data_IF_492114166201
#
_entry.id   IF_492114166201
#
_cell.length_a   1.000
_cell.length_b   1.000
_cell.length_c   1.000
_cell.angle_alpha   90.00
_cell.angle_beta   90.00
_cell.angle_gamma   90.00
#
_symmetry.space_group_name_H-M   'P 1'
#
loop_
_entity.id
_entity.type
_entity.pdbx_description
1 polymer ?
#
# COMPACT_ATOMS: atom_id res chain seq x y z
N UNK A 1 -33.37 -26.15 10.45
CA UNK A 1 -33.00 -25.64 11.18
C UNK A 1 -32.14 -24.57 11.00
N UNK A 2 -31.90 -23.46 10.71
CA UNK A 2 -30.96 -22.49 10.17
C UNK A 2 -30.99 -21.57 11.38
N UNK A 3 -29.70 -21.85 12.13
CA UNK A 3 -29.27 -20.74 13.42
C UNK A 3 -29.43 -19.40 12.75
N UNK A 4 -30.43 -18.51 13.12
CA UNK A 4 -30.18 -17.01 13.58
C UNK A 4 -28.94 -16.62 14.05
N UNK A 5 -27.84 -16.66 13.12
CA UNK A 5 -26.66 -15.47 14.09
C UNK A 5 -27.46 -14.49 14.22
N UNK A 6 -27.57 -14.17 15.72
CA UNK A 6 -27.75 -12.95 15.92
C UNK A 6 -27.16 -11.85 15.20
N UNK A 7 -27.70 -10.82 14.73
CA UNK A 7 -27.24 -9.73 14.47
C UNK A 7 -27.25 -8.90 15.44
N UNK A 8 -25.69 -9.10 16.52
CA UNK A 8 -25.06 -7.74 17.50
C UNK A 8 -25.52 -6.96 16.49
N UNK A 9 -25.87 -5.67 16.53
CA UNK A 9 -26.37 -4.45 16.12
C UNK A 9 -25.02 -3.61 16.11
N UNK A 10 -24.19 -3.51 15.43
CA UNK A 10 -22.94 -3.57 15.55
C UNK A 10 -23.41 -1.94 14.91
N UNK A 11 -22.81 -0.60 15.62
CA UNK A 11 -23.36 0.67 15.52
C UNK A 11 -22.84 0.90 14.41
N UNK A 12 -23.85 1.55 13.59
CA UNK A 12 -23.12 2.26 12.01
C UNK A 12 -22.21 2.95 12.26
N UNK A 13 -21.45 3.55 13.09
CA UNK A 13 -20.09 4.77 13.25
C UNK A 13 -19.04 3.08 13.54
N UNK A 14 -19.21 2.63 14.14
CA UNK A 14 -17.83 1.17 14.25
C UNK A 14 -17.85 0.84 12.59
N UNK A 15 -19.19 0.58 11.89
CA UNK A 15 -19.16 -0.45 10.68
C UNK A 15 -18.35 0.82 9.93
N UNK A 16 -18.70 2.20 10.27
CA UNK A 16 -17.85 3.14 9.00
C UNK A 16 -16.44 3.58 9.36
N UNK A 17 -16.34 2.90 10.56
CA UNK A 17 -14.40 3.09 11.00
C UNK A 17 -13.58 1.48 10.47
N UNK A 18 -14.70 0.16 9.98
CA UNK A 18 -13.91 -0.83 9.82
C UNK A 18 -14.23 -0.68 8.24
N UNK A 19 -15.02 0.40 7.25
CA UNK A 19 -14.94 0.44 6.18
C UNK A 19 -14.13 0.86 5.64
N UNK A 20 -13.50 2.31 6.63
CA UNK A 20 -12.16 2.93 6.39
C UNK A 20 -11.09 2.21 6.93
N UNK A 21 -11.20 0.92 7.31
CA UNK A 21 -10.07 0.17 7.61
C UNK A 21 -9.50 0.76 9.17
N UNK A 22 -9.85 1.58 9.62
CA UNK A 22 -9.48 2.72 10.44
C UNK A 22 -9.08 1.71 11.43
N UNK A 23 -9.76 -0.07 11.89
CA UNK A 23 -9.38 -0.89 12.78
C UNK A 23 -8.00 -1.33 12.97
N UNK A 24 -7.53 -1.04 11.47
CA UNK A 24 -6.34 -1.86 10.77
C UNK A 24 -5.22 -1.27 10.49
N UNK A 25 -4.52 -0.51 11.22
CA UNK A 25 -3.68 0.24 10.73
C UNK A 25 -2.47 -0.08 9.92
N UNK A 26 -2.07 -1.40 9.80
CA UNK A 26 -1.13 -1.69 8.78
C UNK A 26 -1.10 -1.54 7.37
N UNK A 27 -2.23 -1.69 6.58
CA UNK A 27 -2.21 -1.24 5.30
C UNK A 27 -2.17 0.34 4.86
N UNK A 28 -2.68 0.99 6.24
CA UNK A 28 -2.65 2.57 5.26
C UNK A 28 -1.21 3.32 5.53
N UNK A 29 -0.71 2.38 6.73
CA UNK A 29 0.90 3.19 7.25
C UNK A 29 1.49 2.50 6.08
N UNK A 30 1.91 1.46 5.31
CA UNK A 30 2.51 1.03 4.38
C UNK A 30 1.99 1.60 3.32
N UNK A 31 1.16 2.44 2.97
CA UNK A 31 0.96 3.16 1.90
C UNK A 31 1.49 4.57 2.33
N UNK A 32 1.47 5.39 3.45
CA UNK A 32 1.98 6.08 3.92
C UNK A 32 3.17 6.14 3.89
N UNK A 33 3.84 5.56 4.21
CA UNK A 33 5.39 5.14 4.47
C UNK A 33 6.42 5.59 3.10
N UNK A 34 5.98 4.64 1.89
CA UNK A 34 6.55 5.60 0.35
C UNK A 34 6.27 7.27 0.18
N UNK A 35 5.33 7.33 0.56
CA UNK A 35 4.90 9.43 0.71
C UNK A 35 5.94 10.07 1.69
N UNK A 36 6.09 9.60 2.74
CA UNK A 36 7.32 9.88 3.77
C UNK A 36 8.62 9.87 3.21
N UNK A 37 9.07 8.90 2.71
CA UNK A 37 10.24 8.41 1.87
C UNK A 37 10.62 9.87 0.99
N UNK A 38 10.10 9.71 -0.04
CA UNK A 38 9.74 10.80 -1.09
C UNK A 38 9.83 12.48 -0.86
N UNK A 39 9.01 12.69 0.24
CA UNK A 39 8.92 13.77 0.93
C UNK A 39 10.60 14.21 1.93
N UNK A 40 10.43 13.27 2.83
CA UNK A 40 11.82 13.41 3.25
C UNK A 40 13.65 13.52 2.66
N UNK A 41 13.25 12.82 1.56
CA UNK A 41 14.45 12.30 0.79
C UNK A 41 14.59 13.79 -0.51
N UNK A 42 13.65 14.28 -1.34
CA UNK A 42 13.24 15.94 -1.44
C UNK A 42 13.52 16.78 -0.58
N UNK A 43 13.25 16.49 0.57
CA UNK A 43 13.54 17.64 1.23
C UNK A 43 14.74 17.98 2.34
N UNK A 44 16.14 16.50 1.42
CA UNK A 44 17.06 16.13 2.04
C UNK A 44 17.25 16.19 3.79
N UNK A 45 16.13 15.72 4.52
CA UNK A 45 15.79 15.06 5.70
C UNK A 45 15.30 16.06 6.51
N UNK A 46 15.29 17.05 5.81
CA UNK A 46 14.44 18.55 7.04
C UNK A 46 13.46 19.05 6.29
N UNK A 47 12.19 18.22 5.20
CA UNK A 47 11.02 18.84 4.70
C UNK A 47 10.21 19.58 5.77
N UNK A 48 9.47 21.12 5.34
CA UNK A 48 8.73 21.73 5.96
C UNK A 48 7.49 20.79 6.99
N UNK A 49 7.30 21.20 8.02
CA UNK A 49 6.92 20.76 9.08
C UNK A 49 5.32 20.16 9.06
N UNK A 50 4.92 21.46 7.94
CA UNK A 50 3.37 21.58 7.69
C UNK A 50 2.89 20.92 6.60
N UNK A 51 4.08 20.74 5.49
CA UNK A 51 3.87 19.62 4.33
C UNK A 51 3.71 18.62 4.89
N UNK A 52 4.57 17.66 5.42
CA UNK A 52 4.43 16.56 5.95
C UNK A 52 3.29 16.45 6.98
N UNK A 53 2.63 17.38 7.52
CA UNK A 53 1.16 17.10 8.09
C UNK A 53 0.46 16.61 6.61
N UNK A 54 0.54 17.87 5.58
CA UNK A 54 -0.50 17.64 4.53
C UNK A 54 -0.41 16.38 4.07
N UNK A 55 0.98 15.85 3.85
CA UNK A 55 0.71 14.66 3.63
C UNK A 55 0.96 12.93 4.20
N UNK A 56 0.91 13.10 5.17
CA UNK A 56 0.26 12.30 6.40
C UNK A 56 -1.08 12.39 6.26
N UNK A 57 -1.65 13.50 6.86
CA UNK A 57 -3.44 13.52 6.56
C UNK A 57 -4.11 13.01 4.56
N UNK A 58 -2.81 13.98 3.63
CA UNK A 58 -3.78 13.64 2.66
C UNK A 58 -3.36 11.56 2.13
N UNK A 59 -2.73 11.65 2.39
CA UNK A 59 -2.26 9.53 2.39
C UNK A 59 -3.52 8.88 3.32
N UNK A 60 -3.35 9.39 4.55
CA UNK A 60 -4.92 8.72 5.44
C UNK A 60 -6.12 9.41 4.69
N UNK A 61 -6.75 10.18 3.99
CA UNK A 61 -8.28 10.47 3.41
C UNK A 61 -7.67 9.76 1.96
N UNK A 62 -6.49 9.70 1.32
CA UNK A 62 -6.61 8.99 -0.02
C UNK A 62 -7.07 7.35 0.57
N UNK A 63 -5.96 6.81 1.23
CA UNK A 63 -5.76 5.64 1.81
C UNK A 63 -7.53 5.01 2.10
N UNK A 64 -8.13 5.52 2.52
CA UNK A 64 -9.51 5.86 3.46
C UNK A 64 -10.72 5.64 2.38
N UNK A 65 -10.53 6.36 1.25
CA UNK A 65 -11.03 6.53 -0.23
C UNK A 65 -11.23 5.20 -1.17
N UNK A 66 -9.62 4.76 -1.27
CA UNK A 66 -9.24 3.64 -2.16
C UNK A 66 -9.54 2.35 -1.17
N UNK A 67 -10.03 2.35 -0.17
CA UNK A 67 -10.44 1.38 0.67
C UNK A 67 -11.85 1.19 0.08
N UNK A 68 -12.82 2.09 0.21
CA UNK A 68 -14.20 2.42 0.43
C UNK A 68 -14.52 2.02 -1.02
N UNK A 69 -13.84 2.43 -1.74
CA UNK A 69 -14.00 2.15 -3.53
C UNK A 69 -13.63 0.44 -4.02
N UNK A 70 -12.37 0.10 -3.38
CA UNK A 70 -12.67 -1.12 -3.17
C UNK A 70 -13.22 -2.13 -2.93
N UNK A 71 -14.08 -1.84 -1.78
CA UNK A 71 -15.01 -2.54 -1.14
C UNK A 71 -16.71 -2.64 -2.10
N UNK A 72 -16.30 -1.09 -2.87
CA UNK A 72 -17.84 -0.83 -3.25
C UNK A 72 -17.86 -2.08 -5.03
N UNK A 73 -16.34 -1.77 -5.32
CA UNK A 73 -16.23 -2.91 -6.57
C UNK A 73 -16.16 -4.41 -6.29
N UNK A 74 -16.08 -4.57 -5.40
CA UNK A 74 -15.59 -5.50 -4.72
C UNK A 74 -16.87 -6.62 -3.75
N UNK A 75 -17.83 -5.53 -3.50
CA UNK A 75 -18.89 -6.13 -2.54
C UNK A 75 -19.58 -7.48 -2.88
N UNK A 76 -20.06 -8.13 -4.09
CA UNK A 76 -20.62 -8.79 -4.87
C UNK A 76 -19.44 -10.22 -4.78
N UNK A 77 -17.95 -10.28 -4.40
CA UNK A 77 -16.65 -11.05 -4.81
C UNK A 77 -15.97 -11.16 -3.29
N UNK A 78 -16.27 -10.13 -2.25
CA UNK A 78 -16.09 -10.69 -0.90
C UNK A 78 -16.83 -11.24 -0.04
N UNK A 79 -17.62 -11.47 -0.59
CA UNK A 79 -18.85 -12.28 0.59
C UNK A 79 -17.97 -14.23 0.37
N UNK A 80 -17.57 -14.39 -0.86
CA UNK A 80 -16.86 -15.46 -0.65
C UNK A 80 -15.64 -15.65 -0.49
N UNK A 81 -14.68 -14.75 0.14
CA UNK A 81 -13.40 -14.87 0.22
C UNK A 81 -13.27 -15.12 1.72
N UNK A 82 -13.13 -15.75 2.66
CA UNK A 82 -12.97 -16.10 4.16
C UNK A 82 -12.65 -14.97 5.06
N UNK A 83 -11.70 -13.98 4.51
CA UNK A 83 -10.75 -12.73 4.69
C UNK A 83 -11.82 -11.61 5.06
N UNK A 84 -12.85 -12.01 3.74
CA UNK A 84 -13.11 -9.99 3.23
C UNK A 84 -14.76 -10.61 3.46
N UNK A 85 -15.54 -11.77 3.36
CA UNK A 85 -16.88 -11.86 3.77
C UNK A 85 -17.14 -10.85 5.15
N UNK A 86 -16.51 -10.36 5.65
CA UNK A 86 -17.38 -9.47 7.23
C UNK A 86 -17.46 -8.12 6.49
N UNK A 87 -16.33 -7.38 5.77
CA UNK A 87 -16.32 -6.32 5.18
C UNK A 87 -17.75 -5.70 5.60
N UNK A 88 -18.10 -4.33 6.08
CA UNK A 88 -19.08 -3.92 5.83
C UNK A 88 -20.22 -3.85 4.78
N UNK A 89 -19.84 -3.72 3.87
CA UNK A 89 -20.53 -3.72 1.91
C UNK A 89 -20.86 -4.96 1.48
N UNK A 90 -19.66 -5.77 2.26
CA UNK A 90 -20.16 -7.55 1.80
C UNK A 90 -20.79 -8.30 2.67
N UNK A 91 -21.35 -8.06 3.92
CA UNK A 91 -21.92 -8.57 4.54
C UNK A 91 -23.23 -7.26 4.93
N UNK A 92 -23.37 -6.61 3.91
CA UNK A 92 -24.83 -6.03 4.01
C UNK A 92 -25.01 -4.82 5.51
N UNK A 93 -23.79 -4.83 6.13
CA UNK A 93 -23.94 -4.35 7.49
C UNK A 93 -23.75 -2.47 6.67
N UNK A 94 -23.79 -1.92 5.70
CA UNK A 94 -23.89 -0.96 5.07
C UNK A 94 -24.34 -0.87 4.02
N UNK A 95 -25.15 0.21 3.32
CA UNK A 95 -25.98 0.03 2.55
C UNK A 95 -24.55 0.87 1.76
N UNK A 96 -24.50 0.72 -0.04
CA UNK A 96 -23.80 0.61 -0.92
C UNK A 96 -24.03 2.10 -1.07
N UNK A 97 -25.15 2.89 -0.76
CA UNK A 97 -25.51 4.83 -1.23
C UNK A 97 -24.57 4.95 0.38
N UNK A 98 -24.65 4.54 1.45
CA UNK A 98 -23.39 4.83 2.52
C UNK A 98 -22.32 4.97 1.92
N UNK A 99 -21.65 3.82 1.26
CA UNK A 99 -20.28 3.39 0.82
C UNK A 99 -19.75 4.30 -0.31
N UNK A 100 -20.66 4.84 -0.98
CA UNK A 100 -20.52 5.99 -1.52
C UNK A 100 -20.20 7.48 -1.29
N UNK A 101 -21.30 7.70 -0.11
CA UNK A 101 -20.82 8.68 0.35
C UNK A 101 -19.79 9.00 1.53
N UNK A 102 -19.36 8.01 1.82
CA UNK A 102 -18.05 8.07 2.51
C UNK A 102 -16.82 7.93 1.77
N UNK A 103 -17.20 7.68 0.32
CA UNK A 103 -16.31 7.74 -0.56
C UNK A 103 -15.59 8.85 -1.21
N UNK A 104 -17.02 9.71 -1.33
CA UNK A 104 -17.27 10.93 -1.44
C UNK A 104 -16.62 12.18 -0.80
N UNK A 105 -16.44 11.81 0.71
CA UNK A 105 -16.31 12.33 2.07
C UNK A 105 -14.61 12.50 2.06
N UNK A 106 -14.36 11.10 2.08
CA UNK A 106 -13.09 10.95 2.11
C UNK A 106 -12.11 11.63 0.66
N UNK A 107 -12.47 11.59 -0.60
CA UNK A 107 -11.76 11.87 -1.19
C UNK A 107 -12.02 13.41 -1.40
N UNK A 108 -13.01 13.73 -1.04
CA UNK A 108 -13.18 15.75 -0.80
C UNK A 108 -12.34 15.84 0.15
N UNK A 109 -12.03 15.32 1.25
CA UNK A 109 -10.65 15.82 2.30
C UNK A 109 -9.49 15.78 1.66
N UNK A 110 -9.18 14.45 0.81
CA UNK A 110 -8.01 14.77 0.49
C UNK A 110 -7.78 15.85 -1.04
N UNK A 111 -8.94 16.23 -1.40
CA UNK A 111 -8.78 17.37 -2.14
C UNK A 111 -8.36 18.18 -1.88
N UNK A 112 -9.19 18.99 -0.64
CA UNK A 112 -8.51 20.09 0.08
C UNK A 112 -7.64 20.02 0.69
N UNK A 113 -7.16 19.16 1.13
CA UNK A 113 -5.45 18.78 1.09
C UNK A 113 -4.51 19.02 0.07
N UNK A 114 -4.87 18.59 -1.39
CA UNK A 114 -4.22 19.12 -2.49
C UNK A 114 -4.34 20.03 -3.16
N UNK A 115 -5.15 21.34 -2.54
CA UNK A 115 -5.11 22.74 -3.04
C UNK A 115 -3.95 23.17 -1.77
N UNK A 116 -3.04 22.57 -1.47
CA UNK A 116 -2.10 23.36 -0.40
C UNK A 116 -0.80 23.07 -1.21
N UNK A 117 -0.74 22.38 -2.07
CA UNK A 117 0.45 21.91 -2.87
C UNK A 117 0.52 22.55 -4.24
N UNK A 118 1.49 22.82 -5.03
CA UNK A 118 2.45 23.13 -5.25
C UNK A 118 1.38 22.49 -6.83
N UNK A 119 1.31 23.31 -8.05
CA UNK A 119 0.69 22.85 -9.30
C UNK A 119 0.82 21.59 -10.13
N UNK A 120 2.45 21.15 -10.03
CA UNK A 120 2.78 19.74 -10.39
C UNK A 120 1.49 18.67 -9.78
N UNK A 121 2.39 18.75 -8.41
CA UNK A 121 1.65 17.92 -6.63
C UNK A 121 0.00 17.34 -7.34
N UNK A 122 -0.83 18.80 -7.01
CA UNK A 122 -1.91 18.80 -7.42
C UNK A 122 -2.61 17.80 -8.60
N UNK A 123 -1.66 18.26 -10.12
CA UNK A 123 -2.18 17.71 -11.03
C UNK A 123 -2.09 15.67 -11.16
N UNK A 124 -0.67 15.69 -10.43
CA UNK A 124 -0.70 14.23 -9.58
C UNK A 124 -1.57 13.40 -9.04
N UNK A 125 -1.98 14.10 -8.24
CA UNK A 125 -3.13 13.49 -7.14
C UNK A 125 -4.51 13.71 -8.27
N UNK A 126 -4.96 14.36 -9.17
CA UNK A 126 -5.77 14.52 -9.95
C UNK A 126 -5.57 13.28 -11.26
N UNK A 127 -4.34 13.03 -11.68
CA UNK A 127 -3.62 11.45 -12.41
C UNK A 127 -3.45 10.27 -11.71
N UNK A 128 -3.83 10.29 -9.93
CA UNK A 128 -3.84 8.98 -9.16
C UNK A 128 -5.13 8.52 -9.32
N UNK A 129 -6.05 9.48 -9.42
CA UNK A 129 -7.90 9.47 -9.42
C UNK A 129 -8.15 8.02 -9.81
N UNK A 130 -8.12 7.80 -11.44
CA UNK A 130 -8.23 6.92 -12.06
C UNK A 130 -7.61 5.47 -11.97
N UNK A 131 -6.40 5.57 -11.32
CA UNK A 131 -5.74 4.33 -10.94
C UNK A 131 -6.35 4.03 -10.00
N UNK A 132 -7.03 4.39 -8.59
CA UNK A 132 -7.25 4.51 -7.45
C UNK A 132 -9.00 3.98 -7.48
N UNK A 133 -9.77 4.47 -8.77
CA UNK A 133 -10.59 4.19 -9.08
C UNK A 133 -11.10 2.69 -9.94
N UNK A 134 -9.95 2.79 -10.43
CA UNK A 134 -10.16 1.30 -11.62
C UNK A 134 -9.18 -0.04 -11.13
N UNK A 135 -8.26 0.30 -10.66
CA UNK A 135 -7.68 -0.76 -10.10
C UNK A 135 -8.06 -1.92 -9.78
N UNK A 136 -9.72 -2.09 -8.91
CA UNK A 136 -10.17 -2.95 -8.61
C UNK A 136 -10.66 -3.65 -9.56
N UNK A 137 -10.75 -3.21 -11.13
CA UNK A 137 -11.25 -4.30 -11.74
C UNK A 137 -10.28 -5.17 -12.60
N UNK A 138 -8.74 -4.44 -12.38
CA UNK A 138 -7.23 -5.73 -12.42
C UNK A 138 -7.78 -6.90 -12.12
N UNK A 139 -8.54 -7.20 -11.22
CA UNK A 139 -8.75 -8.58 -10.64
C UNK A 139 -9.19 -9.59 -11.64
N UNK A 140 -10.25 -8.94 -11.99
CA UNK A 140 -10.97 -9.43 -13.16
C UNK A 140 -10.41 -9.60 -14.66
N UNK A 141 -9.27 -8.74 -15.26
CA UNK A 141 -8.62 -9.22 -16.35
C UNK A 141 -7.25 -8.69 -17.06
N UNK A 142 -6.44 -8.70 -15.80
CA UNK A 142 -5.30 -8.84 -15.59
C UNK A 142 -4.35 -9.72 -14.65
N UNK A 143 -3.86 -10.41 -15.41
CA UNK A 143 -2.73 -11.35 -13.93
C UNK A 143 -2.04 -11.40 -12.81
N UNK A 144 -1.75 -10.17 -13.34
CA UNK A 144 -0.95 -9.77 -11.98
C UNK A 144 -1.54 -8.28 -11.50
N UNK A 145 -2.55 -7.88 -10.94
CA UNK A 145 -3.24 -7.08 -10.47
C UNK A 145 -2.52 -6.36 -9.40
N UNK A 146 -1.69 -6.95 -8.80
CA UNK A 146 -0.88 -6.78 -7.69
C UNK A 146 0.32 -5.12 -8.30
N UNK A 147 0.70 -5.21 -9.70
CA UNK A 147 1.44 -4.46 -10.27
C UNK A 147 0.47 -3.25 -10.48
N UNK A 148 -1.19 -3.41 -10.81
CA UNK A 148 -1.46 -2.30 -11.09
C UNK A 148 -1.91 -1.32 -9.55
N UNK A 149 -1.78 -2.51 -8.64
CA UNK A 149 -2.12 -1.69 -7.75
C UNK A 149 -0.52 -0.73 -6.84
N UNK A 150 0.70 -1.28 -7.47
CA UNK A 150 1.94 -1.01 -7.07
C UNK A 150 2.08 0.02 -7.88
N UNK A 151 1.39 0.44 -9.11
CA UNK A 151 1.54 1.57 -10.02
C UNK A 151 0.71 2.85 -9.35
N UNK A 152 -0.55 2.48 -8.76
CA UNK A 152 -1.80 3.10 -8.09
C UNK A 152 -0.94 3.78 -7.07
N UNK A 153 0.16 3.07 -5.83
CA UNK A 153 1.07 3.74 -4.62
C UNK A 153 1.69 3.94 -5.20
N UNK A 154 2.65 3.96 -6.40
CA UNK A 154 3.67 4.57 -6.91
C UNK A 154 3.20 6.60 -6.96
N UNK A 155 2.31 6.73 -7.21
CA UNK A 155 1.63 8.51 -6.68
C UNK A 155 2.02 9.13 -5.46
N UNK A 156 1.96 8.10 -4.42
CA UNK A 156 2.67 8.44 -3.36
C UNK A 156 4.18 9.19 -3.21
N UNK A 157 4.97 8.34 -4.10
CA UNK A 157 6.09 8.98 -4.27
C UNK A 157 5.97 10.25 -5.58
N UNK A 158 5.47 10.28 -6.68
CA UNK A 158 5.60 11.08 -7.23
C UNK A 158 4.76 12.51 -6.62
N UNK A 159 3.66 12.18 -5.88
CA UNK A 159 2.99 13.68 -5.65
C UNK A 159 3.96 13.87 -4.48
N UNK A 160 4.61 13.51 -3.50
CA UNK A 160 5.25 13.86 -2.03
C UNK A 160 6.44 14.44 -2.48
N UNK A 161 7.19 13.98 -3.38
CA UNK A 161 8.16 14.31 -4.26
C UNK A 161 8.48 15.64 -4.80
N UNK A 162 7.66 15.84 -5.50
CA UNK A 162 7.06 17.00 -6.29
C UNK A 162 6.30 17.86 -5.17
N UNK A 163 5.44 17.33 -4.06
CA UNK A 163 5.32 18.71 -3.33
C UNK A 163 6.54 19.18 -2.24
N UNK A 164 7.34 18.55 -2.09
CA UNK A 164 8.99 19.53 -1.64
C UNK A 164 9.43 20.48 -2.71
N UNK A 165 10.06 20.04 -4.03
CA UNK A 165 10.66 20.74 -4.72
C UNK A 165 10.06 21.40 -5.81
N UNK A 166 8.33 21.20 -6.23
CA UNK A 166 7.78 21.44 -7.76
C UNK A 166 8.24 20.72 -9.16
N UNK A 167 9.09 20.28 -8.78
CA UNK A 167 9.60 18.81 -10.11
C UNK A 167 9.92 17.72 -9.93
N UNK A 168 9.78 16.65 -10.89
CA UNK A 168 9.91 15.34 -10.58
C UNK A 168 12.27 15.53 -11.52
N UNK A 169 12.77 14.27 -10.03
CA UNK A 169 14.02 14.49 -10.80
C UNK A 169 14.22 12.65 -11.13
N UNK A 170 15.67 11.89 -11.72
CA UNK A 170 16.01 11.04 -11.98
C UNK A 170 15.98 10.12 -10.47
N UNK A 171 15.95 10.68 -9.41
CA UNK A 171 16.39 10.22 -8.38
C UNK A 171 14.37 9.76 -7.83
N UNK A 172 13.62 10.88 -8.03
CA UNK A 172 12.59 10.16 -7.80
C UNK A 172 11.84 8.97 -8.53
N UNK A 173 12.17 8.69 -9.97
CA UNK A 173 11.90 7.38 -10.55
C UNK A 173 12.76 6.62 -9.82
N UNK A 174 13.88 6.63 -9.55
CA UNK A 174 14.57 5.29 -9.46
C UNK A 174 13.79 4.76 -7.80
N UNK A 175 13.36 5.97 -6.90
CA UNK A 175 12.22 5.90 -5.83
C UNK A 175 11.20 5.27 -6.08
N UNK A 176 10.66 5.46 -6.84
CA UNK A 176 9.23 5.28 -7.73
C UNK A 176 8.98 3.69 -7.68
N UNK A 177 10.30 3.39 -9.39
CA UNK A 177 10.64 2.10 -9.04
C UNK A 177 10.66 0.87 -8.12
N UNK A 178 11.62 1.45 -6.99
CA UNK A 178 11.44 0.72 -5.98
C UNK A 178 10.80 0.81 -4.68
N UNK A 179 9.65 0.99 -4.56
CA UNK A 179 8.19 1.28 -4.23
C UNK A 179 7.39 0.61 -5.01
N UNK A 180 7.24 0.40 -6.35
CA UNK A 180 6.50 -0.47 -7.31
C UNK A 180 7.40 -2.14 -6.98
N UNK A 181 8.32 -2.03 -7.03
CA UNK A 181 8.91 -3.27 -6.52
C UNK A 181 8.29 -3.66 -5.00
N UNK A 182 8.76 -2.98 -4.36
CA UNK A 182 8.62 -3.10 -2.86
C UNK A 182 7.12 -3.51 -2.85
N UNK A 183 6.34 -2.70 -3.12
CA UNK A 183 4.95 -3.32 -3.24
C UNK A 183 4.27 -4.23 -3.58
N UNK A 184 4.74 -4.51 -5.24
CA UNK A 184 5.25 -5.88 -5.51
C UNK A 184 5.47 -7.34 -4.58
N UNK A 185 6.15 -7.22 -4.22
CA UNK A 185 6.75 -8.19 -2.95
C UNK A 185 5.49 -8.15 -2.43
N UNK A 186 5.54 -7.50 -1.44
CA UNK A 186 4.91 -7.75 -0.19
C UNK A 186 3.50 -7.58 -0.29
N UNK A 187 2.61 -7.35 -1.40
CA UNK A 187 1.36 -7.69 -1.85
C UNK A 187 0.88 -8.70 -2.72
N UNK A 188 2.51 -9.65 -3.17
CA UNK A 188 2.54 -10.71 -3.52
C UNK A 188 2.67 -11.89 -2.52
N UNK A 189 2.88 -11.21 -1.43
CA UNK A 189 3.02 -12.35 -0.24
C UNK A 189 1.54 -12.07 0.71
N UNK A 190 1.01 -11.10 0.38
CA UNK A 190 -0.55 -10.88 0.98
C UNK A 190 -1.54 -11.56 0.22
N UNK A 191 -1.35 -11.78 -0.77
CA UNK A 191 -2.03 -12.23 -2.36
C UNK A 191 -2.29 -13.76 -2.10
N UNK A 192 -1.02 -14.86 -1.84
CA UNK A 192 -0.65 -15.75 -1.43
C UNK A 192 -1.64 -16.24 0.18
N UNK A 193 -1.98 -15.55 0.68
CA UNK A 193 -3.10 -16.02 2.11
C UNK A 193 -4.61 -16.08 1.03
N UNK A 194 -4.59 -15.44 0.28
CA UNK A 194 -6.35 -15.89 -0.51
C UNK A 194 -6.28 -16.52 -1.79
N UNK A 195 -5.03 -17.42 -1.88
CA UNK A 195 -4.83 -18.07 -3.65
C UNK A 195 -6.12 -18.70 -3.34
N UNK A 196 -6.55 -19.71 -2.68
CA UNK A 196 -7.71 -21.06 -2.27
C UNK A 196 -8.85 -20.29 -2.88
N UNK A 197 -8.85 -19.56 -2.38
CA UNK A 197 -10.89 -18.38 -2.64
C UNK A 197 -10.57 -17.94 -3.98
N UNK A 198 -9.17 -17.25 -4.44
CA UNK A 198 -8.98 -16.51 -5.74
C UNK A 198 -9.11 -17.49 -7.06
N UNK A 199 -8.84 -18.77 -6.45
CA UNK A 199 -8.69 -19.95 -7.43
C UNK A 199 -10.07 -20.27 -8.10
N UNK A 200 -10.57 -20.17 -6.57
CA UNK A 200 -12.19 -20.94 -6.42
C UNK A 200 -13.13 -19.83 -7.09
N UNK A 201 -13.12 -18.82 -7.23
CA UNK A 201 -14.14 -17.76 -7.38
C UNK A 201 -13.85 -17.03 -9.03
N UNK A 202 -12.39 -17.78 -9.96
CA UNK A 202 -11.61 -17.41 -11.41
C UNK A 202 -11.19 -16.23 -10.96
N UNK A 203 -10.86 -15.34 -10.24
CA UNK A 203 -10.17 -14.15 -10.29
C UNK A 203 -8.63 -14.28 -10.33
N UNK A 204 -8.11 -12.67 -11.01
CA UNK A 204 -7.12 -13.18 -11.02
C UNK A 204 -6.28 -12.60 -9.81
N UNK A 205 -4.52 -12.99 -9.49
CA UNK A 205 -3.84 -12.36 -8.71
C UNK A 205 -2.53 -13.06 -8.81
N UNK A 206 -1.46 -12.55 -8.20
CA UNK A 206 -0.34 -12.70 -8.52
C UNK A 206 0.54 -13.59 -8.03
N UNK A 207 0.15 -14.21 -6.66
CA UNK A 207 -0.09 -15.36 -6.25
C UNK A 207 -0.49 -16.44 -7.22
N UNK A 208 -1.62 -16.57 -7.66
CA UNK A 208 -2.23 -17.35 -9.03
C UNK A 208 -0.87 -17.37 -10.10
N UNK A 209 -1.02 -15.97 -10.74
CA UNK A 209 0.24 -16.23 -11.87
C UNK A 209 1.32 -16.80 -11.54
N UNK A 210 1.82 -16.35 -10.48
CA UNK A 210 3.31 -17.16 -10.52
C UNK A 210 3.42 -18.94 -9.61
N UNK A 211 2.34 -19.12 -9.24
CA UNK A 211 2.05 -20.18 -8.75
C UNK A 211 2.87 -20.81 -7.77
N UNK A 212 3.67 -22.26 -8.12
CA UNK A 212 4.84 -22.49 -7.18
C UNK A 212 5.86 -21.74 -7.26
N UNK A 213 6.25 -20.41 -8.14
CA UNK A 213 7.46 -19.92 -7.79
C UNK A 213 6.59 -18.04 -7.35
N UNK A 214 5.07 -18.17 -6.39
CA UNK A 214 5.71 -17.48 -5.71
C UNK A 214 6.15 -16.63 -4.99
N UNK A 215 7.24 -17.44 -4.36
CA UNK A 215 8.22 -17.06 -3.44
C UNK A 215 9.55 -16.74 -4.31
N UNK A 216 9.62 -17.23 -4.96
CA UNK A 216 11.09 -16.61 -5.69
C UNK A 216 10.63 -15.34 -6.72
N UNK A 217 9.63 -15.07 -7.60
CA UNK A 217 9.22 -13.89 -7.95
C UNK A 217 9.18 -12.25 -6.55
N UNK A 218 8.58 -12.72 -5.59
CA UNK A 218 8.85 -12.24 -4.29
C UNK A 218 10.18 -11.85 -4.11
N UNK A 219 11.28 -12.45 -3.92
CA UNK A 219 12.35 -12.94 -3.60
C UNK A 219 13.35 -11.96 -4.78
N UNK A 220 12.78 -11.91 -5.88
CA UNK A 220 13.13 -11.30 -7.05
C UNK A 220 12.68 -9.68 -7.14
N UNK A 221 11.19 -9.40 -6.16
CA UNK A 221 11.07 -7.79 -6.04
C UNK A 221 11.82 -7.59 -4.98
N UNK A 222 12.38 -7.89 -4.08
CA UNK A 222 12.75 -7.48 -2.78
C UNK A 222 14.53 -7.32 -3.53
N UNK A 223 14.82 -8.07 -3.91
CA UNK A 223 16.71 -7.99 -4.72
C UNK A 223 16.64 -6.80 -5.42
N UNK A 224 15.31 -6.69 -6.60
CA UNK A 224 15.32 -5.41 -7.37
C UNK A 224 14.91 -3.91 -6.45
N UNK A 225 14.18 -3.93 -5.32
CA UNK A 225 14.18 -3.37 -4.73
C UNK A 225 15.37 -2.28 -3.96
N UNK A 226 16.13 -3.80 -3.26
CA UNK A 226 17.00 -3.23 -2.83
C UNK A 226 18.14 -2.57 -3.83
N UNK A 227 18.68 -3.36 -4.75
CA UNK A 227 19.28 -2.59 -5.62
C UNK A 227 19.20 -0.97 -6.32
N UNK A 228 17.74 -1.04 -6.34
CA UNK A 228 17.10 0.41 -6.67
C UNK A 228 17.27 1.57 -5.44
N UNK A 229 16.97 0.94 -3.85
CA UNK A 229 17.37 1.89 -2.96
C UNK A 229 18.67 2.52 -2.70
N UNK A 230 19.88 0.99 -3.14
CA UNK A 230 21.08 1.46 -2.83
C UNK A 230 21.34 2.33 -3.90
N UNK A 231 21.19 1.94 -5.35
CA UNK A 231 21.16 3.27 -6.30
C UNK A 231 21.39 4.43 -6.03
N UNK A 232 19.74 4.63 -5.44
CA UNK A 232 19.06 5.85 -4.71
C UNK A 232 20.33 6.40 -4.08
N UNK A 233 20.82 5.53 -3.11
CA UNK A 233 21.43 5.98 -2.05
C UNK A 233 23.07 6.51 -2.44
N UNK A 234 23.18 6.16 -3.32
CA UNK A 234 24.82 6.08 -3.75
C UNK A 234 24.18 8.13 -4.51
N UNK A 235 23.25 8.12 -5.69
CA UNK A 235 22.92 8.92 -6.52
C UNK A 235 23.08 10.47 -5.79
N UNK A 236 22.07 10.31 -4.23
CA UNK A 236 22.07 11.12 -3.14
C UNK A 236 23.20 11.46 -2.55
N UNK A 237 23.85 10.60 -2.20
CA UNK A 237 25.44 11.15 -1.19
C UNK A 237 24.60 10.46 0.33
N UNK A 238 23.69 9.66 0.25
CA UNK A 238 23.71 9.43 1.50
C UNK A 238 24.55 8.90 2.30
N UNK A 239 24.68 9.20 3.44
CA UNK A 239 25.90 8.24 4.75
C UNK A 239 25.05 7.25 4.73
N UNK A 240 26.08 6.87 6.29
CA UNK A 240 26.20 5.16 6.83
C UNK A 240 24.32 4.79 7.45
N UNK A 241 24.12 5.73 8.15
CA UNK A 241 22.51 5.46 8.48
C UNK A 241 21.50 5.27 7.40
N UNK A 242 21.44 5.50 6.03
CA UNK A 242 20.79 4.84 4.98
C UNK A 242 21.47 3.30 5.06
N UNK A 243 22.90 3.16 4.79
CA UNK A 243 23.13 1.84 4.04
C UNK A 243 22.97 0.95 5.17
N UNK A 244 23.23 1.25 6.67
CA UNK A 244 22.28 0.52 7.88
C UNK A 244 20.82 -0.20 7.97
N UNK A 245 20.37 0.98 7.29
CA UNK A 245 19.11 0.62 7.41
C UNK A 245 18.46 -0.24 5.92
N UNK A 246 19.49 -0.16 4.98
CA UNK A 246 19.25 -0.78 3.91
C UNK A 246 19.57 -2.39 4.16
N UNK A 247 20.73 -2.31 5.18
CA UNK A 247 21.52 -3.53 5.20
C UNK A 247 20.15 -4.28 6.46
N UNK A 248 19.62 -3.72 7.31
CA UNK A 248 18.34 -4.73 8.62
C UNK A 248 17.27 -4.88 7.16
N UNK A 249 17.22 -3.70 6.52
CA UNK A 249 16.03 -4.32 5.58
C UNK A 249 16.33 -5.57 4.85
N UNK A 250 17.03 -5.91 4.18
CA UNK A 250 17.81 -6.77 3.06
C UNK A 250 17.74 -7.98 4.35
N UNK A 251 18.49 -8.34 5.41
CA UNK A 251 18.38 -8.91 6.33
C UNK A 251 16.75 -9.85 6.61
N UNK A 252 15.83 -8.38 6.77
CA UNK A 252 14.77 -8.87 7.43
C UNK A 252 13.93 -9.39 6.18
N UNK A 253 13.83 -8.81 4.84
CA UNK A 253 13.85 -9.69 3.16
C UNK A 253 14.57 -10.79 3.32
N UNK A 254 15.40 -11.42 2.97
CA UNK A 254 16.24 -12.58 3.12
C UNK A 254 15.08 -13.57 3.96
N UNK A 255 15.43 -12.85 5.02
CA UNK A 255 14.69 -14.00 6.01
C UNK A 255 12.65 -14.14 5.70
N UNK A 256 12.33 -13.06 5.39
CA UNK A 256 10.66 -13.36 4.67
C UNK A 256 10.98 -14.72 3.45
N UNK A 257 11.85 -14.20 2.67
CA UNK A 257 11.73 -14.97 1.59
C UNK A 257 12.73 -16.79 1.86
N UNK A 258 13.16 -16.70 3.37
CA UNK A 258 13.47 -17.68 3.60
C UNK A 258 12.26 -19.13 4.02
N UNK A 259 11.15 -18.13 4.98
CA UNK A 259 9.89 -18.39 5.23
C UNK A 259 8.95 -18.76 4.33
N UNK A 260 8.98 -17.83 3.32
CA UNK A 260 8.06 -18.50 1.87
C UNK A 260 8.36 -19.74 0.99
N UNK A 261 9.66 -20.00 1.25
CA UNK A 261 10.15 -21.40 0.68
C UNK A 261 9.72 -22.51 1.73
N UNK A 262 9.04 -22.59 2.90
CA UNK A 262 8.80 -23.69 3.64
C UNK A 262 7.51 -24.08 2.63
N UNK A 263 7.42 -25.59 2.66
CA UNK A 263 6.32 -26.17 2.38
C UNK A 263 4.92 -25.88 2.94
N UNK A 264 4.83 -25.96 4.49
CA UNK A 264 3.93 -25.47 5.14
C UNK A 264 3.47 -24.52 6.08
N UNK A 265 4.10 -23.87 4.84
CA UNK A 265 3.77 -22.12 5.94
C UNK A 265 2.10 -22.18 6.27
N UNK A 266 2.26 -21.77 7.50
CA UNK A 266 0.61 -21.33 7.90
C UNK A 266 0.20 -20.38 7.63
N UNK A 267 -1.26 -20.25 7.02
CA UNK A 267 -1.77 -18.92 6.80
C UNK A 267 -1.78 -17.46 7.20
N UNK A 268 -1.61 -17.52 8.83
CA UNK A 268 -1.27 -16.36 8.90
C UNK A 268 -0.15 -15.67 9.34
N UNK A 269 0.36 -16.52 8.96
CA UNK A 269 2.36 -16.27 8.39
C UNK A 269 1.97 -15.07 7.21
N UNK A 270 1.51 -14.78 5.83
CA UNK A 270 1.69 -14.17 5.12
C UNK A 270 1.37 -13.02 5.70
N UNK A 271 0.26 -12.88 6.59
CA UNK A 271 -0.56 -11.76 7.11
C UNK A 271 1.04 -10.72 8.48
N UNK A 272 1.56 -11.88 9.13
CA UNK A 272 2.74 -11.43 9.76
C UNK A 272 3.77 -10.41 9.01
N UNK A 273 4.19 -11.17 7.69
CA UNK A 273 5.05 -11.21 6.87
C UNK A 273 4.40 -9.90 6.64
N UNK A 274 3.67 -9.45 5.68
CA UNK A 274 3.08 -7.67 5.46
C UNK A 274 3.26 -7.15 6.53
N UNK A 275 2.79 -7.23 7.71
CA UNK A 275 3.05 -6.18 8.53
C UNK A 275 4.14 -6.08 9.28
N UNK A 276 4.94 -6.67 8.70
CA UNK A 276 6.94 -6.92 9.34
C UNK A 276 7.41 -5.85 7.97
N UNK A 277 6.83 -6.20 6.67
CA UNK A 277 7.00 -4.46 5.93
C UNK A 277 6.90 -3.03 6.36
N UNK A 278 5.78 -3.42 6.88
CA UNK A 278 5.46 -1.59 7.81
C UNK A 278 6.97 -1.34 8.46
N UNK A 279 7.43 -2.01 9.26
CA UNK A 279 7.99 -2.12 10.20
C UNK A 279 9.49 -1.50 9.41
N UNK A 280 9.94 -2.39 8.19
CA UNK A 280 10.86 -2.58 7.28
C UNK A 280 10.63 -0.98 6.60
N UNK A 281 9.68 -1.12 6.54
CA UNK A 281 9.27 0.42 5.53
C UNK A 281 9.79 1.91 6.62
N UNK A 282 9.15 1.73 7.64
CA UNK A 282 9.53 2.48 8.72
C UNK A 282 11.60 2.66 9.25
N UNK A 283 12.18 1.74 9.30
CA UNK A 283 13.42 1.98 9.45
C UNK A 283 13.49 1.85 8.49
N UNK A 284 13.95 2.05 7.57
CA UNK A 284 14.57 2.66 6.09
C UNK A 284 13.85 4.24 5.44
N UNK A 285 12.75 4.75 6.22
CA UNK A 285 12.30 5.76 6.73
C UNK A 285 13.71 6.68 7.36
N UNK A 286 13.35 5.98 8.46
CA UNK A 286 14.77 5.99 9.70
C UNK A 286 16.07 6.45 9.35
N UNK A 287 16.67 5.70 8.52
CA UNK A 287 17.63 5.43 7.59
C UNK A 287 17.61 6.71 6.71
N UNK A 288 16.72 7.03 5.89
CA UNK A 288 17.04 8.73 4.70
C UNK A 288 17.10 9.36 5.67
N UNK A 289 16.31 9.53 6.83
CA UNK A 289 16.65 11.16 7.40
C UNK A 289 17.72 11.16 8.45
N UNK A 290 18.62 10.25 8.75
CA UNK A 290 19.79 10.13 9.04
C UNK A 290 20.87 9.92 8.27
N UNK A 291 20.49 9.44 7.14
CA UNK A 291 21.07 9.59 6.33
C UNK A 291 21.64 11.26 5.26
N UNK A 292 20.96 11.86 5.72
CA UNK A 292 21.42 13.86 5.12
C UNK A 292 21.87 14.30 6.57
N UNK A 293 21.98 13.43 7.51
CA UNK A 293 22.67 14.33 9.11
C UNK A 293 24.15 14.39 9.15
N UNK A 294 24.14 12.54 8.73
CA UNK A 294 25.36 12.03 9.45
C UNK A 294 25.68 10.83 8.57
#
# INVERSE_FOLDING_TARGET
MLTHQERQDEPTWLAIIRLLRWDKPAGRLILMIPALWAVFLAGRGMPPAPLVGVIILGTLATSAAGCVINDLWDRDIDPQVERTRSRPLASRALSVRTGAVVAIVAMGCAGILALYLNPLSFWLCVAAIPAIVFYPTAKRVFPVPQLVLSIAWGFAVLISWSAAIAHLEPATWILWGAVILWTLGFDTVYAMSDREDDQRIGINSSAIFFGKYAAEAVGIFFIGTIGLLAWLGAIMQLHWGFWLALAIATIGWIWHYSRLRQSDLPKPVYGEIFRQNVWIGTILLAGMIVGFLW
#
